data_IF_000537806369
#
_entry.id   IF_000537806369
#
_cell.length_a   1.000
_cell.length_b   1.000
_cell.length_c   1.000
_cell.angle_alpha   90.00
_cell.angle_beta   90.00
_cell.angle_gamma   90.00
#
_symmetry.space_group_name_H-M   'P 1'
#
loop_
_entity.id
_entity.type
_entity.pdbx_description
1 polymer ?
#
# COMPACT_ATOMS: atom_id res chain seq x y z
N UNK A 1 12.35 17.42 -1.89
CA UNK A 1 12.79 18.31 -3.32
C UNK A 1 12.86 17.15 -4.29
N UNK A 2 13.19 15.73 -4.22
CA UNK A 2 13.30 15.18 -5.09
C UNK A 2 12.27 14.95 -6.33
N UNK A 3 10.96 14.22 -6.02
CA UNK A 3 9.84 13.62 -6.73
C UNK A 3 9.10 15.07 -7.78
N UNK A 4 9.28 16.19 -7.18
CA UNK A 4 8.99 17.52 -7.59
C UNK A 4 9.84 17.84 -8.78
N UNK A 5 11.33 17.63 -8.55
CA UNK A 5 12.55 17.72 -9.88
C UNK A 5 12.38 16.58 -10.68
N UNK A 6 11.72 15.61 -10.47
CA UNK A 6 11.75 14.26 -11.40
C UNK A 6 10.77 14.89 -12.32
N UNK A 7 9.98 15.46 -12.26
CA UNK A 7 8.88 15.57 -13.02
C UNK A 7 9.24 17.06 -14.50
N UNK A 8 10.14 18.06 -13.60
CA UNK A 8 11.01 18.94 -14.54
C UNK A 8 12.06 18.26 -15.08
N UNK A 9 12.94 17.37 -15.28
CA UNK A 9 13.95 16.40 -15.50
C UNK A 9 13.04 15.98 -16.78
N UNK A 10 12.20 15.31 -16.53
CA UNK A 10 11.53 14.76 -17.44
C UNK A 10 11.16 15.78 -18.24
N UNK A 11 10.52 16.32 -18.19
CA UNK A 11 10.04 17.72 -19.48
C UNK A 11 11.69 18.19 -20.31
N UNK A 12 12.60 18.48 -19.47
CA UNK A 12 14.32 18.73 -19.98
C UNK A 12 14.72 17.54 -20.63
N UNK A 13 14.01 16.47 -20.71
CA UNK A 13 14.52 15.22 -21.70
C UNK A 13 14.53 15.52 -23.02
N UNK A 14 13.24 16.47 -23.60
CA UNK A 14 12.85 17.03 -24.66
C UNK A 14 13.62 18.43 -24.90
N UNK A 15 14.99 18.48 -25.26
CA UNK A 15 15.79 19.66 -25.40
C UNK A 15 15.46 20.54 -26.71
N UNK A 16 14.83 20.37 -27.41
CA UNK A 16 13.61 21.60 -28.26
C UNK A 16 13.22 22.81 -27.63
N UNK A 17 12.86 23.75 -27.83
CA UNK A 17 12.26 24.84 -27.50
C UNK A 17 10.80 24.88 -28.18
N UNK A 18 9.82 23.63 -27.46
CA UNK A 18 8.97 23.44 -28.14
C UNK A 18 7.31 23.65 -26.55
N UNK A 19 6.63 24.14 -26.92
CA UNK A 19 5.48 24.08 -25.93
C UNK A 19 5.17 22.62 -25.89
N UNK A 20 4.71 23.14 -23.89
CA UNK A 20 4.85 21.73 -23.34
C UNK A 20 3.77 21.67 -22.69
N UNK A 21 2.68 20.60 -22.77
CA UNK A 21 1.71 20.90 -22.42
C UNK A 21 1.09 19.94 -21.22
N UNK A 22 1.10 20.11 -19.99
CA UNK A 22 1.32 19.15 -18.77
C UNK A 22 -0.60 19.37 -18.20
N UNK A 23 -0.48 18.24 -17.31
CA UNK A 23 -1.54 18.21 -16.40
C UNK A 23 -0.81 17.36 -15.09
N UNK A 24 -1.15 19.22 -13.76
CA UNK A 24 -0.53 18.01 -12.40
C UNK A 24 -1.64 18.34 -11.32
N UNK A 25 -1.79 16.88 -11.01
CA UNK A 25 -2.83 16.88 -9.79
C UNK A 25 -2.71 18.09 -8.84
N UNK A 26 -3.02 18.60 -7.86
CA UNK A 26 -3.40 19.02 -7.00
C UNK A 26 -2.59 19.06 -5.33
N UNK A 27 -2.58 17.09 -5.33
CA UNK A 27 -2.23 16.41 -4.45
C UNK A 27 -1.43 15.20 -5.37
N UNK A 28 -0.36 14.97 -4.71
CA UNK A 28 0.49 13.95 -5.10
C UNK A 28 0.85 13.18 -4.57
N UNK A 29 1.35 11.92 -4.94
CA UNK A 29 0.72 10.40 -4.50
C UNK A 29 2.06 9.98 -3.21
N UNK A 30 1.20 9.23 -2.56
CA UNK A 30 1.43 8.93 -1.06
C UNK A 30 2.12 10.20 -0.12
N UNK A 31 2.55 9.84 0.73
CA UNK A 31 3.34 10.14 1.75
C UNK A 31 4.27 8.98 2.79
N UNK A 32 5.49 10.18 3.42
CA UNK A 32 6.75 9.23 4.31
C UNK A 32 5.86 9.27 5.63
N UNK A 33 6.07 8.03 5.89
CA UNK A 33 5.34 7.61 7.59
C UNK A 33 4.22 7.67 7.64
N UNK A 34 3.83 8.44 8.46
CA UNK A 34 1.73 8.85 8.78
C UNK A 34 1.32 10.46 7.81
N UNK A 35 2.57 10.86 7.20
CA UNK A 35 2.22 11.96 6.41
C UNK A 35 2.24 13.08 7.53
N UNK A 36 2.87 13.47 8.39
CA UNK A 36 2.87 14.58 9.45
C UNK A 36 4.07 15.53 8.29
N UNK A 37 3.72 16.88 8.90
CA UNK A 37 4.79 17.94 8.26
C UNK A 37 5.61 18.35 8.98
N UNK A 38 5.35 17.88 10.04
CA UNK A 38 6.34 18.35 11.55
C UNK A 38 7.18 17.15 12.09
N UNK A 39 8.10 17.84 12.12
CA UNK A 39 9.57 16.45 12.66
C UNK A 39 9.20 15.85 14.13
N UNK A 40 8.57 16.64 14.71
CA UNK A 40 8.29 15.99 15.99
C UNK A 40 6.98 15.48 15.60
N UNK A 41 6.10 15.66 14.94
CA UNK A 41 4.91 14.45 15.16
C UNK A 41 5.04 14.06 14.53
N UNK A 42 6.38 13.29 13.44
CA UNK A 42 6.34 11.99 12.15
C UNK A 42 7.86 11.42 13.21
N UNK A 43 8.27 12.27 13.88
CA UNK A 43 9.59 10.88 15.03
C UNK A 43 9.01 10.19 15.89
N UNK A 44 8.13 11.09 16.67
CA UNK A 44 7.06 10.91 17.74
C UNK A 44 6.28 9.43 17.30
N UNK A 45 5.72 9.76 15.98
CA UNK A 45 5.14 8.27 15.61
C UNK A 45 5.65 7.22 15.09
N UNK A 46 6.96 7.58 14.95
CA UNK A 46 8.30 6.15 14.89
C UNK A 46 8.43 5.83 16.20
N UNK A 47 8.91 6.70 17.01
CA UNK A 47 9.25 6.16 18.53
C UNK A 47 8.17 5.14 19.14
N UNK A 48 6.52 5.70 18.83
CA UNK A 48 5.69 4.85 20.21
C UNK A 48 5.97 3.56 18.91
N UNK A 49 5.66 3.65 17.40
CA UNK A 49 5.57 3.05 16.84
C UNK A 49 6.17 1.77 17.20
N UNK A 50 7.47 2.16 17.19
CA UNK A 50 8.83 0.46 17.80
C UNK A 50 8.64 0.56 19.04
N UNK A 51 8.25 1.39 20.50
CA UNK A 51 8.55 0.47 21.45
C UNK A 51 6.92 -0.41 21.70
N UNK A 52 5.66 0.21 21.14
CA UNK A 52 4.63 -0.76 20.83
C UNK A 52 4.76 -1.94 20.13
N UNK A 53 5.71 -2.10 18.92
CA UNK A 53 5.95 -3.18 18.15
C UNK A 53 6.93 -4.16 19.38
N UNK A 54 7.89 -4.00 19.67
CA UNK A 54 8.64 -4.32 21.29
C UNK A 54 7.90 -5.27 21.91
N UNK A 55 7.01 -4.51 22.52
CA UNK A 55 5.96 -4.51 23.77
C UNK A 55 5.00 -5.82 23.37
N UNK A 56 4.13 -5.27 22.31
CA UNK A 56 3.38 -6.62 21.66
C UNK A 56 4.20 -7.61 21.35
N UNK A 57 5.01 -7.75 20.74
CA UNK A 57 5.97 -8.62 20.63
C UNK A 57 6.36 -9.89 21.34
N UNK A 58 7.18 -9.08 22.35
CA UNK A 58 7.61 -9.58 23.84
C UNK A 58 6.17 -10.32 24.82
N UNK A 59 5.33 -9.71 24.88
CA UNK A 59 4.11 -10.53 25.11
C UNK A 59 3.41 -11.61 24.70
N UNK A 60 3.55 -11.55 23.39
CA UNK A 60 3.12 -12.39 22.77
C UNK A 60 3.65 -13.32 22.02
N UNK A 61 4.94 -13.24 22.00
CA UNK A 61 6.11 -14.18 22.10
C UNK A 61 6.60 -14.91 23.26
N UNK A 62 6.18 -14.85 24.47
CA UNK A 62 6.77 -14.41 25.54
C UNK A 62 8.40 -14.81 25.74
N UNK A 63 8.64 -14.04 24.93
CA UNK A 63 10.23 -13.49 25.31
C UNK A 63 10.49 -11.90 24.82
N UNK A 64 11.92 -11.89 25.84
CA UNK A 64 12.61 -10.28 25.94
C UNK A 64 12.63 -9.78 24.46
N UNK A 65 11.93 -8.79 24.31
CA UNK A 65 13.12 -8.18 22.97
C UNK A 65 13.49 -6.64 23.45
N UNK A 66 13.66 -6.10 24.62
CA UNK A 66 14.00 -5.10 25.54
C UNK A 66 15.31 -5.08 25.09
N UNK A 67 16.11 -6.14 24.73
CA UNK A 67 17.48 -6.63 24.02
C UNK A 67 17.76 -4.98 22.87
N UNK A 68 16.72 -5.17 22.04
CA UNK A 68 16.89 -4.30 20.69
C UNK A 68 16.92 -2.78 21.61
N UNK A 69 18.60 -2.35 20.73
CA UNK A 69 18.65 -0.61 20.71
C UNK A 69 17.94 -0.06 19.50
N UNK A 70 16.96 0.68 20.17
CA UNK A 70 16.32 1.63 19.26
C UNK A 70 16.85 2.94 19.10
N UNK A 71 17.60 3.41 19.71
CA UNK A 71 18.26 4.73 19.90
C UNK A 71 18.99 4.76 18.72
N UNK A 72 19.68 3.81 17.81
CA UNK A 72 20.46 3.73 16.66
C UNK A 72 20.23 5.07 15.78
N UNK A 73 21.73 5.45 15.50
CA UNK A 73 21.51 6.64 14.64
C UNK A 73 20.57 7.87 15.14
N UNK A 74 20.78 8.65 16.36
CA UNK A 74 19.71 9.41 15.84
C UNK A 74 20.21 10.83 14.99
N UNK A 75 20.70 10.74 14.64
CA UNK A 75 21.33 12.38 13.72
C UNK A 75 20.85 11.82 12.24
N UNK A 76 21.11 10.24 12.11
CA UNK A 76 20.59 10.08 10.99
C UNK A 76 19.13 10.38 11.05
N UNK A 77 18.05 9.24 11.87
CA UNK A 77 16.83 9.60 12.14
C UNK A 77 16.06 11.07 11.92
N UNK A 78 17.07 12.01 12.46
CA UNK A 78 16.89 13.37 13.00
C UNK A 78 16.71 13.53 10.82
N UNK A 79 17.52 13.38 10.11
CA UNK A 79 17.94 13.51 8.80
C UNK A 79 16.98 13.32 7.73
N UNK A 80 16.40 11.67 8.17
CA UNK A 80 15.50 11.51 7.71
C UNK A 80 13.73 11.80 7.86
N UNK A 81 13.65 12.44 9.06
CA UNK A 81 12.68 13.18 9.78
C UNK A 81 12.28 14.54 8.84
N UNK A 82 13.27 14.94 8.45
CA UNK A 82 13.59 16.24 8.04
C UNK A 82 13.16 16.49 6.88
N UNK A 83 13.75 15.60 5.84
CA UNK A 83 13.61 14.72 4.77
C UNK A 83 12.16 14.59 4.14
N UNK A 84 11.68 13.66 5.29
CA UNK A 84 10.29 12.97 5.33
C UNK A 84 9.31 14.24 5.68
N UNK A 85 9.43 15.25 6.26
CA UNK A 85 8.63 16.12 6.45
C UNK A 85 8.48 17.38 4.92
N UNK A 86 9.38 17.58 4.28
CA UNK A 86 9.63 18.18 3.25
C UNK A 86 8.96 17.28 2.38
N UNK A 87 9.07 16.19 2.12
CA UNK A 87 8.43 15.81 1.14
C UNK A 87 6.53 15.63 1.37
N UNK A 88 6.34 14.97 2.58
CA UNK A 88 4.59 15.11 3.22
C UNK A 88 4.26 16.72 2.73
N UNK A 89 5.43 17.82 2.62
CA UNK A 89 4.92 19.23 2.61
C UNK A 89 4.41 19.14 0.83
N UNK A 90 5.19 18.70 -0.02
CA UNK A 90 5.24 18.62 -1.28
C UNK A 90 4.14 17.70 -1.49
N UNK A 91 4.17 16.97 -1.26
CA UNK A 91 2.96 15.96 -1.68
C UNK A 91 1.43 16.66 -1.06
N UNK A 92 1.63 17.48 -0.24
CA UNK A 92 0.17 17.93 -0.17
C UNK A 92 0.13 19.65 -0.99
N UNK A 93 0.97 19.76 -1.42
CA UNK A 93 0.73 21.45 -2.18
C UNK A 93 1.18 20.71 -3.73
N UNK A 94 1.57 19.39 -4.51
CA UNK A 94 2.26 18.87 -5.14
C UNK A 94 2.28 20.01 -6.45
N UNK A 95 1.15 20.41 -7.44
CA UNK A 95 0.85 21.05 -8.04
C UNK A 95 1.87 22.14 -7.91
N UNK A 96 1.33 23.14 -6.86
CA UNK A 96 1.95 24.54 -6.74
C UNK A 96 3.72 24.47 -6.43
N UNK A 97 4.36 23.18 -6.01
CA UNK A 97 5.50 22.83 -6.21
C UNK A 97 6.23 22.66 -7.20
N UNK A 98 5.99 21.70 -8.20
CA UNK A 98 5.81 21.69 -9.63
C UNK A 98 5.98 22.97 -10.47
N UNK A 99 4.63 23.40 -10.32
CA UNK A 99 4.54 24.97 -11.71
C UNK A 99 5.74 25.86 -10.93
N UNK A 100 6.19 26.07 -9.51
CA UNK A 100 7.22 26.76 -9.41
C UNK A 100 8.27 26.33 -9.14
N UNK A 101 8.72 25.43 -9.57
CA UNK A 101 9.91 24.16 -10.21
C UNK A 101 10.23 25.05 -11.37
N UNK A 102 9.24 24.90 -12.38
CA UNK A 102 9.21 24.90 -13.79
C UNK A 102 9.32 26.73 -13.81
N UNK A 103 8.42 27.63 -12.99
CA UNK A 103 9.37 28.54 -13.68
C UNK A 103 10.34 29.25 -12.90
N UNK A 104 10.88 28.29 -11.85
CA UNK A 104 12.53 28.76 -11.40
C UNK A 104 14.02 27.95 -12.78
N UNK A 105 12.78 26.83 -13.49
CA UNK A 105 13.61 26.23 -14.41
C UNK A 105 13.70 27.35 -15.92
N UNK A 106 13.23 28.57 -15.47
CA UNK A 106 12.92 28.97 -16.64
C UNK A 106 11.96 29.09 -17.60
N UNK A 107 11.06 28.07 -17.11
CA UNK A 107 9.61 28.11 -18.25
C UNK A 107 8.23 28.94 -18.26
N UNK A 108 7.87 29.38 -19.36
CA UNK A 108 6.91 30.29 -18.89
C UNK A 108 5.65 29.86 -18.89
N UNK A 109 4.98 29.34 -17.63
CA UNK A 109 3.54 28.64 -17.52
C UNK A 109 2.54 29.71 -17.47
N UNK A 110 1.77 28.87 -18.34
CA UNK A 110 0.50 29.86 -19.32
C UNK A 110 -0.74 28.87 -18.82
N UNK A 111 -1.69 29.34 -17.96
CA UNK A 111 -3.03 28.56 -17.91
C UNK A 111 -3.54 27.99 -18.97
N UNK A 112 -3.97 27.05 -19.17
CA UNK A 112 -4.90 26.86 -20.03
C UNK A 112 -6.02 27.04 -20.11
N UNK A 113 -7.09 27.43 -21.16
CA UNK A 113 -8.54 27.90 -21.12
C UNK A 113 -9.14 26.48 -21.03
N UNK A 114 -10.71 26.97 -19.81
CA UNK A 114 -11.11 26.23 -19.68
C UNK A 114 -12.00 25.20 -21.04
N UNK A 115 -11.57 23.68 -21.15
CA UNK A 115 -11.71 23.10 -22.77
C UNK A 115 -13.70 22.72 -22.37
N UNK A 116 -14.09 22.78 -23.55
CA UNK A 116 -15.83 22.38 -23.70
C UNK A 116 -16.04 21.19 -23.02
N UNK A 117 -16.66 20.39 -22.57
CA UNK A 117 -17.02 19.60 -21.97
C UNK A 117 -16.92 17.90 -23.13
N UNK A 118 -17.80 18.01 -24.20
CA UNK A 118 -17.91 17.08 -25.09
C UNK A 118 -16.69 16.71 -25.99
N UNK A 119 -15.71 17.60 -26.38
CA UNK A 119 -14.65 17.63 -27.28
C UNK A 119 -13.88 16.88 -26.80
N UNK A 120 -13.43 17.20 -25.25
CA UNK A 120 -12.66 16.72 -23.99
C UNK A 120 -12.78 14.97 -23.95
N UNK A 121 -14.05 14.86 -23.57
CA UNK A 121 -14.44 13.19 -23.54
C UNK A 121 -13.95 12.05 -24.53
N UNK A 122 -14.34 12.48 -26.28
CA UNK A 122 -13.65 11.61 -26.61
C UNK A 122 -12.41 11.50 -27.10
N UNK A 123 -11.26 12.55 -26.37
CA UNK A 123 -10.00 12.18 -26.87
C UNK A 123 -9.45 11.67 -25.58
N UNK A 124 -9.89 12.11 -24.32
CA UNK A 124 -9.91 11.06 -23.13
C UNK A 124 -10.05 9.75 -23.09
N UNK A 125 -11.26 9.21 -24.12
CA UNK A 125 -11.28 7.66 -24.18
C UNK A 125 -10.23 7.23 -24.83
N UNK A 126 -9.69 7.32 -26.05
CA UNK A 126 -8.95 7.29 -27.31
C UNK A 126 -7.91 7.14 -25.88
N UNK A 127 -6.98 7.99 -25.82
CA UNK A 127 -5.67 7.93 -24.80
C UNK A 127 -5.80 6.84 -23.70
N UNK A 128 -6.75 6.81 -22.69
CA UNK A 128 -7.17 5.62 -22.07
C UNK A 128 -6.84 4.21 -22.77
N UNK A 129 -7.34 4.24 -23.90
CA UNK A 129 -7.51 3.11 -24.58
C UNK A 129 -6.26 2.76 -24.91
N UNK A 130 -5.72 3.60 -25.47
CA UNK A 130 -3.96 3.25 -26.30
C UNK A 130 -3.36 2.87 -24.58
N UNK A 131 -3.32 3.87 -23.77
CA UNK A 131 -2.75 3.21 -22.73
C UNK A 131 -2.97 1.83 -21.86
N UNK A 132 -3.96 1.69 -21.88
CA UNK A 132 -4.65 0.51 -21.29
C UNK A 132 -4.32 -0.64 -22.33
N UNK A 133 -4.39 -0.67 -23.90
CA UNK A 133 -3.61 -1.48 -24.54
C UNK A 133 -1.46 -1.85 -24.60
N UNK A 134 -1.32 -0.67 -24.21
CA UNK A 134 0.12 -1.18 -23.91
C UNK A 134 0.55 -1.32 -22.75
N UNK A 135 -0.66 -1.25 -21.43
CA UNK A 135 -0.33 -1.88 -20.84
C UNK A 135 -0.43 -3.33 -20.54
N UNK A 136 -2.08 -4.06 -21.16
CA UNK A 136 -2.38 -5.16 -21.06
C UNK A 136 -1.42 -5.83 -22.11
N UNK A 137 -0.49 -5.28 -23.26
CA UNK A 137 0.51 -6.40 -23.75
C UNK A 137 1.78 -6.08 -22.86
N UNK A 138 1.98 -5.66 -21.63
CA UNK A 138 3.26 -5.78 -21.08
C UNK A 138 2.74 -6.39 -19.88
N UNK A 139 1.73 -6.57 -19.20
CA UNK A 139 1.19 -7.48 -18.67
C UNK A 139 1.41 -9.19 -19.29
N UNK A 140 0.60 -9.20 -20.22
CA UNK A 140 0.77 -10.46 -21.11
C UNK A 140 1.88 -11.16 -21.06
N UNK A 141 2.50 -9.88 -21.91
CA UNK A 141 4.40 -10.38 -21.69
C UNK A 141 5.43 -10.87 -20.52
N UNK A 142 4.88 -10.03 -19.52
CA UNK A 142 5.24 -10.84 -17.88
C UNK A 142 4.71 -12.04 -17.58
N UNK A 143 3.42 -12.30 -17.71
CA UNK A 143 2.29 -14.08 -17.50
C UNK A 143 3.43 -14.98 -18.35
N UNK A 144 3.52 -14.59 -19.61
CA UNK A 144 4.10 -15.52 -20.63
C UNK A 144 5.13 -15.83 -21.08
N UNK A 145 6.52 -14.67 -20.17
CA UNK A 145 7.98 -14.96 -20.03
C UNK A 145 8.46 -16.20 -20.32
N UNK A 146 8.94 -17.11 -21.21
CA UNK A 146 9.23 -18.33 -20.86
C UNK A 146 11.08 -17.89 -20.76
N UNK A 147 11.47 -18.97 -20.42
CA UNK A 147 13.13 -19.20 -20.37
C UNK A 147 13.09 -19.44 -21.43
N UNK A 148 14.44 -19.22 -21.79
CA UNK A 148 15.67 -19.55 -22.85
C UNK A 148 15.78 -21.17 -22.74
N UNK A 149 15.63 -21.42 -23.83
CA UNK A 149 15.98 -23.15 -24.32
C UNK A 149 17.06 -23.92 -23.57
N UNK A 150 16.74 -24.48 -22.48
CA UNK A 150 17.18 -25.90 -22.03
C UNK A 150 16.25 -26.05 -20.01
N UNK A 151 15.89 -27.11 -20.18
CA UNK A 151 15.06 -27.79 -19.03
C UNK A 151 13.75 -27.07 -19.64
N UNK A 152 12.56 -28.54 -20.43
CA UNK A 152 11.51 -28.04 -20.80
C UNK A 152 10.89 -29.12 -19.49
N UNK A 153 11.39 -28.87 -18.36
CA UNK A 153 10.82 -30.06 -17.04
C UNK A 153 10.43 -29.15 -15.97
N UNK A 154 10.69 -27.87 -16.06
CA UNK A 154 11.11 -26.91 -14.74
C UNK A 154 10.43 -25.53 -15.10
N UNK A 155 8.74 -25.05 -15.21
CA UNK A 155 8.41 -24.00 -15.17
C UNK A 155 8.35 -23.05 -14.94
N UNK A 156 9.67 -23.03 -13.15
CA UNK A 156 10.21 -21.21 -13.02
C UNK A 156 11.88 -21.82 -12.87
N UNK A 157 12.30 -20.09 -13.25
CA UNK A 157 13.60 -20.23 -12.83
C UNK A 157 14.13 -20.24 -11.59
N UNK A 158 15.39 -21.33 -11.17
CA UNK A 158 15.26 -21.37 -10.14
C UNK A 158 15.98 -20.45 -9.03
N UNK A 159 15.85 -20.62 -7.51
CA UNK A 159 16.19 -19.64 -6.53
C UNK A 159 18.01 -18.91 -6.99
N UNK A 160 18.47 -19.83 -7.42
CA UNK A 160 19.70 -18.92 -7.78
C UNK A 160 19.97 -18.68 -9.19
N UNK A 161 19.13 -18.96 -9.98
CA UNK A 161 19.01 -18.02 -11.36
C UNK A 161 18.63 -16.59 -10.90
N UNK A 162 16.99 -16.61 -10.22
CA UNK A 162 16.43 -15.18 -9.75
C UNK A 162 17.53 -14.86 -9.02
N UNK A 163 18.60 -14.75 -8.26
CA UNK A 163 19.33 -14.03 -7.32
C UNK A 163 20.55 -13.55 -8.31
N UNK A 164 21.20 -14.65 -9.06
CA UNK A 164 21.72 -13.87 -10.38
C UNK A 164 21.12 -12.44 -11.25
N UNK A 165 19.87 -12.87 -11.54
CA UNK A 165 19.09 -11.90 -12.11
C UNK A 165 18.95 -10.81 -11.35
N UNK A 166 18.78 -11.03 -9.72
CA UNK A 166 18.60 -9.80 -9.41
C UNK A 166 19.31 -8.87 -8.35
N UNK A 167 20.78 -9.77 -8.89
CA UNK A 167 22.18 -9.07 -8.82
C UNK A 167 22.42 -8.18 -10.17
N UNK A 168 22.10 -8.60 -11.28
CA UNK A 168 22.77 -8.00 -12.95
C UNK A 168 22.46 -6.66 -12.57
N UNK A 169 23.16 -5.71 -12.66
CA UNK A 169 23.01 -4.64 -12.98
C UNK A 169 22.54 -4.09 -14.50
N UNK A 170 22.27 -4.34 -15.20
CA UNK A 170 21.73 -4.17 -16.70
C UNK A 170 20.92 -5.14 -16.76
N UNK A 171 19.52 -4.71 -17.38
CA UNK A 171 18.68 -5.86 -17.68
C UNK A 171 17.94 -6.03 -18.74
N UNK A 172 18.20 -6.79 -19.98
CA UNK A 172 17.00 -6.47 -20.81
C UNK A 172 15.40 -6.59 -20.40
N UNK A 173 14.46 -5.97 -21.28
CA UNK A 173 13.01 -6.37 -21.22
C UNK A 173 12.56 -7.19 -20.48
N UNK A 174 12.87 -9.01 -21.60
CA UNK A 174 12.54 -10.29 -21.00
C UNK A 174 13.29 -10.28 -19.86
N UNK A 175 14.71 -10.27 -19.53
CA UNK A 175 14.89 -10.42 -18.01
C UNK A 175 14.38 -9.97 -17.29
N UNK A 176 14.05 -8.57 -17.10
CA UNK A 176 12.82 -8.28 -16.37
C UNK A 176 11.60 -8.32 -16.32
N UNK A 177 10.84 -9.20 -17.23
CA UNK A 177 9.58 -9.97 -17.07
C UNK A 177 10.25 -11.12 -16.48
N UNK A 178 11.03 -11.97 -16.67
CA UNK A 178 11.57 -13.02 -16.09
C UNK A 178 11.42 -13.14 -14.65
N UNK A 179 11.93 -12.05 -14.14
CA UNK A 179 12.16 -11.89 -12.63
C UNK A 179 10.81 -12.15 -12.41
N UNK A 180 10.43 -10.52 -12.81
CA UNK A 180 9.14 -10.46 -12.27
C UNK A 180 8.07 -11.49 -12.20
N UNK A 181 7.93 -12.21 -13.14
CA UNK A 181 7.80 -13.51 -13.07
C UNK A 181 7.54 -14.82 -11.72
N UNK A 182 9.05 -14.58 -11.92
CA UNK A 182 9.77 -15.93 -10.35
C UNK A 182 9.17 -15.21 -9.27
N UNK A 183 9.30 -13.66 -9.11
CA UNK A 183 9.18 -12.68 -8.06
C UNK A 183 7.36 -13.07 -7.51
N UNK A 184 6.75 -13.18 -8.42
CA UNK A 184 5.35 -13.57 -8.58
C UNK A 184 5.06 -14.79 -7.86
N UNK A 185 5.30 -15.57 -8.47
CA UNK A 185 5.60 -17.25 -8.23
C UNK A 185 5.56 -17.31 -7.03
N UNK A 186 6.90 -17.23 -6.50
CA UNK A 186 7.49 -17.58 -5.17
C UNK A 186 6.22 -16.63 -4.21
N UNK A 187 5.43 -15.50 -4.72
CA UNK A 187 5.03 -14.70 -4.06
C UNK A 187 3.74 -15.45 -3.45
N UNK A 188 2.95 -15.54 -4.25
CA UNK A 188 1.75 -15.88 -4.71
C UNK A 188 1.67 -17.41 -4.36
N UNK A 189 2.70 -18.17 -4.88
CA UNK A 189 2.61 -19.95 -5.03
C UNK A 189 1.65 -20.87 -5.78
N UNK A 190 1.05 -19.77 -6.93
CA UNK A 190 -0.13 -19.64 -7.91
C UNK A 190 0.12 -19.55 -9.28
N UNK A 191 -0.38 -20.11 -10.47
CA UNK A 191 0.28 -19.27 -11.81
C UNK A 191 0.21 -17.94 -11.90
N UNK A 192 1.26 -17.46 -12.61
CA UNK A 192 1.17 -16.16 -12.51
C UNK A 192 0.46 -15.68 -13.82
N UNK A 193 -0.88 -15.35 -14.15
CA UNK A 193 -1.64 -14.72 -14.83
C UNK A 193 -1.48 -13.68 -15.27
N UNK A 194 -1.82 -12.73 -16.18
CA UNK A 194 -2.12 -10.94 -16.60
C UNK A 194 -2.66 -10.18 -15.28
N UNK A 195 -4.03 -10.70 -14.91
CA UNK A 195 -4.48 -10.09 -13.99
C UNK A 195 -3.77 -10.46 -12.49
N UNK A 196 -2.91 -11.47 -12.26
CA UNK A 196 -2.58 -11.22 -10.95
C UNK A 196 -1.37 -10.23 -10.91
N UNK A 197 -1.08 -9.85 -12.32
CA UNK A 197 0.22 -9.34 -12.33
C UNK A 197 -0.09 -7.93 -11.82
N UNK A 198 -1.75 -7.51 -12.56
CA UNK A 198 -2.20 -6.30 -12.47
C UNK A 198 -2.89 -6.07 -11.24
N UNK A 199 -3.36 -6.77 -10.30
CA UNK A 199 -3.69 -6.41 -9.14
C UNK A 199 -2.20 -6.25 -8.01
N UNK A 200 -1.13 -6.95 -8.09
CA UNK A 200 0.03 -7.30 -7.48
C UNK A 200 0.44 -5.29 -7.66
N UNK A 201 0.38 -4.67 -9.13
CA UNK A 201 0.33 -3.84 -9.41
C UNK A 201 -0.08 -2.33 -8.65
N UNK A 202 -0.73 -2.88 -8.76
CA UNK A 202 -2.29 -2.42 -7.56
C UNK A 202 -1.42 -2.22 -5.99
N UNK A 203 -1.11 -3.10 -5.49
CA UNK A 203 -0.68 -3.09 -4.04
C UNK A 203 -1.32 -4.62 -3.62
N UNK A 204 -2.06 -5.55 -4.24
CA UNK A 204 -2.64 -6.43 -3.46
C UNK A 204 -2.30 -7.28 -2.92
N UNK A 205 -0.39 -7.24 -3.23
CA UNK A 205 -0.14 -8.44 -2.00
C UNK A 205 0.17 -8.12 -0.41
N UNK A 206 -0.09 -6.68 -0.12
CA UNK A 206 0.36 -6.21 1.01
C UNK A 206 -1.27 -6.09 1.92
N UNK A 207 -2.53 -6.03 0.83
CA UNK A 207 -3.96 -6.09 1.28
C UNK A 207 -4.10 -7.73 1.86
N UNK A 208 -3.54 -8.48 0.55
CA UNK A 208 -3.75 -10.32 1.19
C UNK A 208 -3.48 -10.75 2.04
N UNK A 209 -1.41 -10.04 2.54
CA UNK A 209 -0.72 -10.50 4.16
C UNK A 209 -1.70 -9.99 4.92
N UNK A 210 -2.21 -9.12 5.14
CA UNK A 210 -2.84 -8.16 6.17
C UNK A 210 -3.98 -8.87 6.34
N UNK A 211 -5.11 -9.34 5.40
CA UNK A 211 -5.92 -10.28 5.64
C UNK A 211 -5.52 -11.66 5.70
N UNK A 212 -4.86 -12.17 5.06
CA UNK A 212 -4.34 -13.51 5.92
C UNK A 212 -4.02 -13.66 7.38
N UNK A 213 -3.52 -12.89 7.54
CA UNK A 213 -2.51 -12.49 8.77
C UNK A 213 -3.95 -12.28 10.22
N UNK A 214 -5.59 -11.67 9.87
CA UNK A 214 -6.36 -11.04 10.14
C UNK A 214 -6.90 -12.72 10.86
N UNK A 215 -7.58 -13.79 9.78
CA UNK A 215 -8.08 -14.77 9.74
C UNK A 215 -7.68 -15.84 10.14
N UNK A 216 -6.57 -16.48 8.59
CA UNK A 216 -6.55 -18.34 8.13
C UNK A 216 -4.84 -18.01 9.09
N UNK A 217 -3.89 -17.48 8.91
CA UNK A 217 -2.84 -17.20 9.53
C UNK A 217 -2.52 -16.32 10.78
N UNK A 218 -3.74 -16.24 11.60
CA UNK A 218 -3.61 -15.43 12.59
C UNK A 218 -2.54 -15.89 13.74
N UNK A 219 -2.47 -17.48 13.97
CA UNK A 219 -1.42 -18.04 14.80
C UNK A 219 0.19 -18.08 14.77
N UNK A 220 0.37 -17.78 13.18
CA UNK A 220 2.27 -17.57 12.65
C UNK A 220 2.15 -16.30 12.71
N UNK A 221 1.23 -15.44 13.05
CA UNK A 221 1.77 -13.78 12.74
C UNK A 221 2.80 -13.70 13.68
N UNK A 222 2.63 -14.01 14.92
CA UNK A 222 3.74 -13.93 16.64
C UNK A 222 5.33 -14.61 15.27
N UNK A 223 5.35 -15.36 15.44
CA UNK A 223 6.18 -16.27 14.83
C UNK A 223 7.11 -15.49 14.04
N UNK A 224 6.03 -14.91 12.94
CA UNK A 224 6.94 -14.18 11.83
C UNK A 224 7.60 -12.92 12.22
N UNK A 225 6.68 -12.33 13.18
CA UNK A 225 7.14 -11.22 13.70
C UNK A 225 8.07 -10.84 14.22
N UNK A 226 8.20 -12.02 15.11
CA UNK A 226 9.20 -12.44 15.72
C UNK A 226 10.69 -12.82 15.29
N UNK A 227 10.55 -13.94 13.99
CA UNK A 227 11.44 -14.28 13.44
C UNK A 227 12.32 -12.48 12.67
N UNK A 228 11.85 -12.00 12.20
CA UNK A 228 11.80 -10.41 11.30
C UNK A 228 12.48 -10.01 12.22
N UNK A 229 11.77 -9.56 13.45
CA UNK A 229 12.46 -8.51 14.98
C UNK A 229 14.07 -9.13 15.02
N UNK A 230 13.93 -10.52 15.33
CA UNK A 230 15.41 -11.09 15.33
C UNK A 230 16.32 -11.09 15.10
N UNK A 231 15.94 -11.71 13.30
CA UNK A 231 16.79 -11.25 11.99
C UNK A 231 17.56 -9.67 12.02
N UNK A 232 16.61 -8.96 11.95
CA UNK A 232 17.11 -7.51 11.75
C UNK A 232 17.87 -7.04 13.12
N UNK A 233 17.73 -7.88 14.17
CA UNK A 233 18.25 -6.79 15.40
C UNK A 233 19.84 -7.96 15.41
N UNK A 234 19.87 -9.17 15.05
CA UNK A 234 21.17 -9.83 14.61
C UNK A 234 22.20 -9.23 13.51
N UNK A 235 21.39 -8.79 12.13
CA UNK A 235 21.85 -8.30 11.26
C UNK A 235 22.93 -6.53 11.66
N UNK A 236 21.74 -6.34 12.37
CA UNK A 236 22.11 -4.70 12.88
C UNK A 236 23.03 -4.57 14.45
N UNK A 237 23.41 -5.86 14.92
CA UNK A 237 24.24 -5.99 16.14
C UNK A 237 23.04 -5.29 17.40
N UNK A 238 22.17 -5.61 17.43
CA UNK A 238 20.95 -5.59 18.52
C UNK A 238 20.74 -3.99 18.22
N UNK A 239 21.08 -3.29 17.15
CA UNK A 239 20.41 -2.10 16.58
C UNK A 239 19.64 -2.01 15.39
N UNK A 240 18.81 -1.15 15.75
CA UNK A 240 17.40 -1.03 14.28
C UNK A 240 17.25 0.59 14.07
N UNK A 241 17.26 0.22 12.91
CA UNK A 241 16.53 1.23 12.09
C UNK A 241 14.80 1.52 12.02
N UNK A 242 14.76 2.27 13.05
CA UNK A 242 13.11 2.94 13.51
C UNK A 242 12.31 2.39 11.88
N UNK A 243 12.39 3.25 11.13
CA UNK A 243 11.64 3.23 10.08
C UNK A 243 11.10 1.63 9.22
N UNK A 244 12.24 1.11 9.08
CA UNK A 244 12.89 -0.27 8.48
C UNK A 244 11.81 -1.22 9.41
N UNK A 245 12.38 -1.36 10.40
CA UNK A 245 11.30 -2.23 11.71
C UNK A 245 9.69 -1.92 11.86
N UNK A 246 9.47 -0.84 11.60
CA UNK A 246 8.11 -0.72 12.08
C UNK A 246 7.41 -0.61 10.68
N UNK A 247 7.91 -0.99 9.34
CA UNK A 247 7.43 -1.53 8.54
C UNK A 247 7.25 -2.71 8.14
N UNK A 248 8.37 -3.42 8.98
CA UNK A 248 8.66 -4.78 8.84
C UNK A 248 7.79 -5.44 9.81
N UNK A 249 6.52 -4.98 11.01
CA UNK A 249 6.10 -5.36 11.68
C UNK A 249 4.44 -5.40 11.41
N UNK A 250 3.55 -6.40 11.24
CA UNK A 250 2.29 -6.48 11.02
C UNK A 250 1.54 -6.66 12.58
N UNK A 251 1.88 -7.38 13.65
CA UNK A 251 1.72 -7.36 14.80
C UNK A 251 0.23 -6.52 15.41
N UNK A 252 0.87 -5.34 15.31
CA UNK A 252 0.06 -4.36 15.99
C UNK A 252 -0.92 -3.69 14.71
N UNK A 253 -0.71 -3.57 13.52
CA UNK A 253 -1.79 -3.35 12.44
C UNK A 253 -2.90 -4.75 12.46
N UNK A 254 -2.89 -5.86 12.98
CA UNK A 254 -3.54 -6.94 13.21
C UNK A 254 -4.58 -6.91 14.52
N UNK A 255 -3.12 -6.49 15.11
CA UNK A 255 -4.40 -6.59 16.82
C UNK A 255 -4.99 -4.80 16.98
N UNK A 256 -4.50 -4.11 16.17
CA UNK A 256 -5.71 -2.81 15.78
C UNK A 256 -7.08 -3.00 15.24
N UNK A 257 -7.06 -3.83 13.91
CA UNK A 257 -8.33 -4.36 13.81
C UNK A 257 -9.00 -5.32 14.05
N UNK A 258 -8.42 -6.17 14.88
CA UNK A 258 -9.26 -6.94 15.96
C UNK A 258 -9.57 -6.22 16.97
N UNK A 259 -9.12 -5.05 17.53
CA UNK A 259 -10.08 -4.27 18.50
C UNK A 259 -10.54 -2.97 18.21
N UNK A 260 -10.73 -2.99 16.50
CA UNK A 260 -11.75 -2.63 15.87
C UNK A 260 -13.13 -3.50 15.52
N UNK A 261 -12.79 -4.80 16.33
CA UNK A 261 -13.60 -5.92 15.65
C UNK A 261 -14.08 -5.74 14.08
N UNK A 262 -13.42 -5.14 13.28
CA UNK A 262 -13.87 -5.01 11.75
C UNK A 262 -14.00 -5.93 11.37
N UNK A 263 -13.66 -7.72 11.60
CA UNK A 263 -14.45 -8.58 11.11
C UNK A 263 -15.81 -9.06 11.34
N UNK A 264 -16.36 -8.72 11.66
CA UNK A 264 -17.72 -8.80 12.43
C UNK A 264 -18.95 -8.22 11.04
N UNK A 265 -18.44 -6.88 10.49
CA UNK A 265 -18.91 -6.59 9.32
C UNK A 265 -18.77 -7.22 7.60
N UNK A 266 -18.31 -9.08 7.99
CA UNK A 266 -17.79 -9.70 6.93
C UNK A 266 -18.63 -10.59 6.77
N UNK A 267 -19.96 -10.53 8.25
CA UNK A 267 -21.23 -11.81 8.25
C UNK A 267 -21.57 -11.83 6.92
N UNK A 268 -21.67 -12.69 5.87
CA UNK A 268 -22.79 -12.68 4.56
C UNK A 268 -24.18 -12.53 4.42
N UNK A 269 -24.70 -11.90 3.86
CA UNK A 269 -26.66 -11.39 4.51
C UNK A 269 -26.36 -10.85 5.48
N UNK A 270 -26.17 -10.09 6.42
CA UNK A 270 -26.12 -9.28 7.17
C UNK A 270 -26.56 -8.01 6.46
N UNK A 271 -27.39 -6.92 6.88
CA UNK A 271 -27.67 -5.58 6.20
C UNK A 271 -26.93 -4.77 7.37
N UNK A 272 -26.50 -3.83 7.15
CA UNK A 272 -25.62 -2.95 7.50
C UNK A 272 -26.27 -1.38 7.11
N UNK A 273 -26.98 -0.71 8.55
CA UNK A 273 -27.15 0.59 8.16
C UNK A 273 -26.33 1.75 9.16
N UNK A 274 -26.37 2.94 8.83
CA UNK A 274 -25.24 3.90 8.82
C UNK A 274 -26.06 4.27 10.71
N UNK A 275 -27.40 3.99 11.26
CA UNK A 275 -27.70 4.41 12.19
C UNK A 275 -27.48 3.03 13.26
N UNK A 276 -27.08 1.62 13.10
CA UNK A 276 -26.99 0.45 13.38
C UNK A 276 -25.82 0.54 14.83
N UNK A 277 -26.49 0.27 15.91
CA UNK A 277 -25.66 -0.17 17.25
C UNK A 277 -24.23 -0.12 16.67
N UNK A 278 -23.84 -1.39 16.41
CA UNK A 278 -22.58 -1.98 16.30
C UNK A 278 -21.66 -0.94 15.31
N UNK A 279 -21.96 -0.30 14.44
CA UNK A 279 -21.97 0.65 13.77
C UNK A 279 -21.66 2.34 14.10
N UNK A 280 -22.25 2.58 15.04
CA UNK A 280 -22.09 3.66 15.65
C UNK A 280 -20.36 3.71 16.86
N UNK A 281 -21.15 2.37 17.63
CA UNK A 281 -19.78 1.98 18.59
C UNK A 281 -18.76 1.21 17.75
N UNK A 282 -18.65 0.67 16.30
CA UNK A 282 -17.04 0.74 15.84
C UNK A 282 -16.87 2.43 15.40
N UNK A 283 -17.70 3.13 14.69
CA UNK A 283 -17.47 4.82 14.68
C UNK A 283 -16.97 5.12 15.87
N UNK A 284 -17.54 5.57 17.13
CA UNK A 284 -16.62 5.42 18.07
C UNK A 284 -15.47 5.24 18.48
N UNK A 285 -15.03 3.83 18.17
CA UNK A 285 -13.91 3.51 18.88
C UNK A 285 -12.94 3.88 17.71
N UNK A 286 -13.57 3.85 16.60
CA UNK A 286 -12.22 4.34 15.47
C UNK A 286 -12.04 5.75 15.40
N UNK A 287 -12.96 6.54 16.27
CA UNK A 287 -12.62 8.29 16.23
C UNK A 287 -11.51 8.21 17.36
N UNK A 288 -12.02 7.76 18.19
CA UNK A 288 -11.30 8.16 19.21
C UNK A 288 -9.75 7.52 19.11
N UNK A 289 -9.16 6.20 18.37
CA UNK A 289 -8.06 5.60 17.86
C UNK A 289 -7.92 5.92 16.85
N UNK A 290 -8.19 7.45 16.22
CA UNK A 290 -7.56 7.67 15.08
C UNK A 290 -6.14 8.21 14.78
N UNK A 291 -5.35 8.67 16.17
CA UNK A 291 -4.18 8.54 15.30
C UNK A 291 -3.31 7.38 15.58
N UNK A 292 -3.77 6.19 16.17
CA UNK A 292 -3.07 4.99 15.82
C UNK A 292 -3.85 4.83 14.80
N UNK A 293 -4.56 4.69 14.65
CA UNK A 293 -5.03 3.86 13.06
C UNK A 293 -4.23 4.67 11.99
N UNK A 294 -3.98 6.06 12.06
CA UNK A 294 -3.20 6.39 11.18
C UNK A 294 -1.64 6.63 11.16
N UNK A 295 -1.36 5.89 12.21
CA UNK A 295 0.22 5.27 12.28
C UNK A 295 0.34 4.43 12.37
N UNK A 296 -0.25 3.45 12.28
CA UNK A 296 -0.20 1.89 11.88
C UNK A 296 -0.80 1.57 10.31
N UNK A 297 -2.15 1.86 9.76
CA UNK A 297 -2.50 1.69 8.46
C UNK A 297 -2.64 3.01 7.83
N UNK A 298 -2.19 4.15 8.20
CA UNK A 298 -2.07 5.09 6.96
C UNK A 298 -3.28 5.98 6.39
N UNK A 299 -4.50 5.47 7.30
CA UNK A 299 -6.03 6.15 7.14
C UNK A 299 -6.10 6.84 8.58
N UNK A 300 -6.61 8.11 7.45
CA UNK A 300 -7.30 9.33 7.74
C UNK A 300 -8.52 8.85 8.30
N UNK A 301 -9.08 9.29 9.62
CA UNK A 301 -10.20 9.16 10.24
C UNK A 301 -10.65 10.61 11.01
N UNK A 302 -12.29 10.60 10.64
CA UNK A 302 -12.76 12.07 11.44
C UNK A 302 -13.81 11.87 11.76
N UNK A 303 -14.79 13.00 12.63
CA UNK A 303 -15.98 12.45 13.18
C UNK A 303 -17.09 12.71 11.86
N UNK A 304 -16.86 13.58 11.20
CA UNK A 304 -17.74 14.16 9.89
C UNK A 304 -17.47 12.37 9.10
N UNK A 305 -16.99 11.74 8.87
CA UNK A 305 -17.02 10.32 8.28
C UNK A 305 -18.02 9.83 8.76
N UNK A 306 -19.17 9.15 8.34
CA UNK A 306 -19.81 8.00 8.98
C UNK A 306 -19.54 6.85 9.10
N UNK A 307 -20.22 5.97 9.98
CA UNK A 307 -19.77 4.52 9.90
C UNK A 307 -19.19 3.71 8.92
N UNK A 308 -19.98 3.68 8.12
CA UNK A 308 -20.08 3.38 6.71
C UNK A 308 -18.66 3.30 5.67
N UNK A 309 -18.57 4.61 5.61
CA UNK A 309 -17.28 5.69 5.33
C UNK A 309 -15.65 4.88 6.32
N UNK A 310 -15.98 4.78 7.40
CA UNK A 310 -14.99 4.24 7.98
C UNK A 310 -14.68 2.93 7.76
N UNK A 311 -15.58 2.23 7.87
CA UNK A 311 -15.71 0.71 7.75
C UNK A 311 -14.96 0.59 6.22
N UNK A 312 -15.25 1.10 4.74
CA UNK A 312 -14.68 0.98 3.69
C UNK A 312 -13.30 1.44 3.67
N UNK A 313 -13.20 2.53 4.22
CA UNK A 313 -11.51 2.96 3.97
C UNK A 313 -11.19 1.38 4.61
N UNK A 314 -11.32 0.85 6.20
CA UNK A 314 -10.41 0.37 6.82
C UNK A 314 -10.62 -1.29 5.83
N UNK A 315 -11.63 -1.38 5.30
CA UNK A 315 -12.03 -2.92 4.66
C UNK A 315 -10.86 -2.65 3.44
N UNK A 316 -10.85 -1.67 2.56
CA UNK A 316 -10.20 -1.15 1.64
C UNK A 316 -8.07 -1.85 2.08
N UNK A 317 -8.01 -1.92 3.08
CA UNK A 317 -7.06 -2.19 3.28
C UNK A 317 -6.51 -3.80 3.24
N UNK A 318 -7.73 -4.30 3.55
CA UNK A 318 -7.61 -6.12 3.11
C UNK A 318 -8.41 -6.50 1.77
N UNK A 319 -8.36 -5.69 1.03
CA UNK A 319 -9.01 -5.67 -0.53
C UNK A 319 -10.24 -6.52 -0.19
N UNK A 320 -11.62 -5.34 0.42
CA UNK A 320 -13.14 -5.88 0.84
C UNK A 320 -13.88 -4.41 0.92
N UNK A 321 -14.86 -4.64 0.66
CA UNK A 321 -15.90 -3.81 0.38
C UNK A 321 -16.91 -4.14 0.86
N UNK A 322 -17.90 -2.91 1.51
CA UNK A 322 -19.24 -3.46 1.69
C UNK A 322 -20.22 -3.19 0.12
N UNK A 323 -21.10 -3.85 -0.18
CA UNK A 323 -21.97 -3.68 -1.53
C UNK A 323 -22.86 -3.12 -1.30
N UNK A 324 -23.34 -1.71 -1.81
CA UNK A 324 -24.33 -0.86 -1.26
C UNK A 324 -25.99 -1.74 -2.16
N UNK A 325 -26.75 -1.98 -1.27
CA UNK A 325 -28.63 -2.57 -1.43
C UNK A 325 -29.35 -1.72 -1.98
N UNK A 326 -29.38 -0.47 -1.62
CA UNK A 326 -30.08 0.76 -1.68
C UNK A 326 -30.52 1.19 -0.49
N UNK A 327 -31.83 1.85 -0.75
CA UNK A 327 -32.19 2.95 0.25
C UNK A 327 -33.68 2.72 1.02
N UNK A 328 -33.77 2.01 2.06
CA UNK A 328 -34.26 0.63 3.01
C UNK A 328 -35.09 1.99 3.88
N UNK A 329 -36.47 1.81 4.24
CA UNK A 329 -37.14 2.92 5.18
C UNK A 329 -38.20 3.14 5.04
N UNK A 330 -39.22 3.73 5.57
CA UNK A 330 -40.61 4.68 5.41
C UNK A 330 -39.82 6.16 4.44
N UNK A 331 -41.49 6.86 4.01
CA UNK A 331 -40.85 7.94 3.43
C UNK A 331 -40.48 9.43 4.15
N UNK A 332 -39.25 9.49 3.96
CA UNK A 332 -38.84 10.72 4.85
C UNK A 332 -37.83 10.06 6.01
N UNK A 333 -37.80 8.57 6.28
CA UNK A 333 -36.37 8.03 7.03
C UNK A 333 -35.75 6.99 6.71
N UNK A 334 -35.44 6.99 5.02
CA UNK A 334 -34.70 6.37 4.34
C UNK A 334 -33.62 5.72 4.36
N UNK A 335 -32.84 4.66 4.99
CA UNK A 335 -31.19 4.90 4.80
C UNK A 335 -30.52 4.22 3.67
N UNK A 336 -29.63 4.00 3.69
CA UNK A 336 -28.43 3.55 3.07
C UNK A 336 -28.30 2.16 3.29
N UNK A 337 -28.59 0.90 2.56
CA UNK A 337 -28.29 0.10 3.58
C UNK A 337 -27.14 -0.82 2.54
N UNK A 338 -25.91 -2.02 3.46
CA UNK A 338 -24.72 -2.45 2.62
C UNK A 338 -25.02 -3.90 3.27
N UNK A 339 -24.14 -4.40 2.44
CA UNK A 339 -24.00 -5.77 2.52
C UNK A 339 -22.67 -6.24 2.14
N UNK A 340 -22.03 -7.08 3.12
CA UNK A 340 -20.33 -7.75 2.33
C UNK A 340 -21.28 -8.89 1.42
N UNK A 341 -20.67 -8.84 0.39
CA UNK A 341 -20.50 -9.86 -0.96
C UNK A 341 -19.15 -10.40 -0.01
N UNK A 342 -18.73 -11.62 -0.22
CA UNK A 342 -17.13 -12.47 -0.47
C UNK A 342 -17.05 -12.28 -1.42
N UNK A 343 -15.70 -11.63 -1.67
CA UNK A 343 -14.91 -11.41 -3.03
C UNK A 343 -14.54 -13.11 -3.62
N UNK A 344 -15.06 -12.96 -5.13
CA UNK A 344 -14.13 -13.99 -5.90
C UNK A 344 -12.93 -13.89 -6.70
N UNK A 345 -11.95 -13.59 -5.99
CA UNK A 345 -10.66 -13.21 -6.97
C UNK A 345 -9.45 -13.99 -6.72
N UNK A 346 -10.00 -15.40 -5.88
CA UNK A 346 -8.82 -16.17 -5.71
C UNK A 346 -7.95 -16.23 -4.47
N UNK A 347 -8.50 -15.44 -3.65
CA UNK A 347 -7.37 -15.39 -2.80
C UNK A 347 -7.65 -16.41 -1.35
N UNK A 348 -8.73 -17.36 -1.72
CA UNK A 348 -8.77 -18.88 -0.72
C UNK A 348 -7.59 -19.75 -0.85
N UNK A 349 -7.62 -19.68 -2.56
CA UNK A 349 -6.17 -20.57 -3.01
C UNK A 349 -5.17 -20.04 -2.90
N UNK A 350 -4.66 -18.94 -2.91
CA UNK A 350 -3.23 -18.63 -2.13
C UNK A 350 -3.17 -18.71 -0.39
N UNK A 351 -4.47 -18.32 -0.02
CA UNK A 351 -4.47 -18.72 1.55
C UNK A 351 -4.10 -20.17 2.14
N UNK A 352 -4.62 -20.66 1.24
CA UNK A 352 -4.27 -22.46 1.07
C UNK A 352 -2.96 -22.79 1.31
N UNK A 353 -2.46 -22.57 -0.18
CA UNK A 353 -1.17 -22.75 -0.39
C UNK A 353 -0.19 -22.04 1.06
N UNK A 354 -0.34 -20.82 1.52
CA UNK A 354 0.26 -20.15 2.02
C UNK A 354 0.25 -20.87 3.74
N UNK A 355 -0.98 -21.36 3.45
CA UNK A 355 -1.33 -21.67 4.92
C UNK A 355 -0.45 -23.31 5.27
N UNK A 356 -0.34 -23.98 4.30
CA UNK A 356 0.44 -25.12 4.17
C UNK A 356 1.72 -24.86 3.79
N UNK A 357 2.18 -23.74 3.44
CA UNK A 357 4.03 -23.67 3.44
C UNK A 357 4.31 -23.77 5.15
N UNK A 358 3.61 -22.85 6.30
CA UNK A 358 3.69 -22.64 7.58
C UNK A 358 3.24 -24.04 8.16
N UNK A 359 2.48 -24.63 7.56
CA UNK A 359 2.67 -25.82 8.26
C UNK A 359 3.39 -27.27 8.50
N UNK A 360 4.54 -26.68 7.37
CA UNK A 360 5.76 -27.91 7.10
C UNK A 360 6.18 -26.67 8.20
#
# INVERSE_FOLDING_TARGET
MARTREFAQLLARLRETVDRHIWVSRYGMGTVGNGSTSIGGLLRSQHVATQANIALLSAADNQDYSYIDSNFQPESLQAWGKRACVINVEMKRYQEFVLRGLVADGYTVIDAPDADSDEGGEIIKEVKAASNELYSGELKAIARSAVPEAIADSDDISDAQLKKLQNQRAKTPAERHQQRKAELSHRYEVEVTPELVEKDDDGWYTQLRLHYYLTLGREFLTKRDGKRAKGMAEAGENCIWKPDFNKGQMLSSVLLLENLNLLQFLTPEVQLRGSDEQMQEFKARAVENRYVIKNYLNVTITEKFTPIAIAQKLLDKIDLRLSYVGRLGPRGKRECVYKFLPADDGRDGIFSRWLNRELV
#
